data_IF_279161484248
#
_entry.id   IF_279161484248
#
_cell.length_a   1.000
_cell.length_b   1.000
_cell.length_c   1.000
_cell.angle_alpha   90.00
_cell.angle_beta   90.00
_cell.angle_gamma   90.00
#
_symmetry.space_group_name_H-M   'P 1'
#
loop_
_entity.id
_entity.type
_entity.pdbx_description
1 polymer ?
#
# COMPACT_ATOMS: atom_id res chain seq x y z
N UNK A 1 3.96 9.41 -21.25
CA UNK A 1 4.71 8.97 -19.83
C UNK A 1 3.90 7.36 -19.49
N UNK A 2 4.83 6.70 -19.01
CA UNK A 2 3.78 5.23 -18.69
C UNK A 2 4.45 5.50 -17.55
N UNK A 3 3.35 4.41 -16.25
CA UNK A 3 3.20 4.50 -15.66
C UNK A 3 4.01 3.98 -14.53
N UNK A 4 4.51 3.52 -13.32
CA UNK A 4 5.37 2.90 -12.70
C UNK A 4 4.81 1.72 -12.48
N UNK A 5 5.29 0.48 -12.77
CA UNK A 5 4.37 -0.87 -12.35
C UNK A 5 5.46 -1.36 -11.04
N UNK A 6 5.05 -1.10 -9.48
CA UNK A 6 5.68 -1.54 -8.24
C UNK A 6 4.86 -1.42 -7.38
N UNK A 7 5.18 -2.35 -6.75
CA UNK A 7 4.88 -3.68 -5.34
C UNK A 7 5.52 -3.62 -4.11
N UNK A 8 4.45 -3.34 -2.98
CA UNK A 8 4.94 -3.92 -1.96
C UNK A 8 4.57 -5.31 -1.28
N UNK A 9 4.71 -5.59 -0.37
CA UNK A 9 4.16 -7.00 0.41
C UNK A 9 4.53 -6.92 1.84
N UNK A 10 3.23 -7.30 2.22
CA UNK A 10 3.00 -6.98 4.09
C UNK A 10 2.78 -8.95 4.22
N UNK A 11 3.84 -9.01 4.89
CA UNK A 11 3.98 -10.77 5.04
C UNK A 11 4.31 -10.82 7.30
N UNK A 12 3.59 -11.18 7.84
CA UNK A 12 3.37 -11.61 8.98
C UNK A 12 3.63 -9.96 9.42
N UNK A 13 2.82 -9.05 9.47
CA UNK A 13 3.15 -7.58 10.10
C UNK A 13 4.37 -6.91 9.29
N UNK A 14 4.78 -7.83 8.62
CA UNK A 14 6.53 -6.90 8.29
C UNK A 14 6.24 -6.35 6.46
N UNK A 15 6.59 -4.85 6.30
CA UNK A 15 6.49 -4.48 4.75
C UNK A 15 7.94 -4.77 4.06
N UNK A 16 8.15 -5.75 2.90
CA UNK A 16 8.64 -6.10 1.90
C UNK A 16 9.00 -5.38 0.93
N UNK A 17 9.98 -4.30 0.56
CA UNK A 17 9.73 -3.25 -0.89
C UNK A 17 10.71 -3.95 -1.70
N UNK A 18 10.18 -3.75 -3.02
CA UNK A 18 11.36 -3.68 -4.31
C UNK A 18 12.14 -3.38 -3.84
N UNK A 19 13.61 -3.70 -4.11
CA UNK A 19 15.08 -3.45 -3.90
C UNK A 19 14.91 -2.58 -5.02
N UNK A 20 15.42 -1.37 -4.50
CA UNK A 20 16.24 -0.23 -5.10
C UNK A 20 17.60 -0.14 -4.76
N UNK A 21 18.17 -1.39 -4.84
CA UNK A 21 19.65 -1.40 -4.66
C UNK A 21 20.60 -0.52 -3.60
N UNK A 22 20.32 -0.28 -2.67
CA UNK A 22 20.29 0.18 -1.44
C UNK A 22 20.14 -0.22 -0.03
N UNK A 23 19.07 -1.63 -0.40
CA UNK A 23 18.46 -1.62 1.24
C UNK A 23 19.44 -3.08 1.09
N UNK A 24 19.78 -2.81 2.41
CA UNK A 24 20.63 -4.45 3.21
C UNK A 24 19.75 -5.06 4.30
N UNK A 25 18.56 -5.14 3.76
CA UNK A 25 17.58 -6.14 4.19
C UNK A 25 16.94 -6.82 3.24
N UNK A 26 15.91 -7.44 3.40
CA UNK A 26 15.16 -8.59 2.90
C UNK A 26 14.34 -7.23 1.71
N UNK A 27 14.20 -8.09 0.58
CA UNK A 27 13.32 -7.45 -0.31
C UNK A 27 12.33 -8.32 -1.09
N UNK A 28 11.24 -7.64 -1.83
CA UNK A 28 10.56 -8.12 -2.75
C UNK A 28 11.25 -8.09 -4.20
N UNK A 29 12.03 -9.71 -4.80
CA UNK A 29 12.83 -10.06 -5.71
C UNK A 29 11.84 -9.99 -6.49
N UNK A 30 11.14 -10.98 -6.34
CA UNK A 30 10.32 -11.06 -7.98
C UNK A 30 8.72 -11.50 -7.37
N UNK A 31 7.89 -11.30 -8.89
CA UNK A 31 6.37 -11.49 -8.50
C UNK A 31 6.36 -12.41 -9.41
N UNK A 32 5.86 -13.63 -9.70
CA UNK A 32 5.41 -14.57 -10.64
C UNK A 32 3.86 -14.78 -10.79
N UNK A 33 3.35 -14.01 -11.68
CA UNK A 33 1.80 -13.97 -12.06
C UNK A 33 0.91 -15.06 -12.81
N UNK A 34 2.09 -16.19 -12.89
CA UNK A 34 1.61 -17.44 -14.01
C UNK A 34 1.49 -18.59 -12.57
N UNK A 35 2.05 -18.22 -11.27
CA UNK A 35 2.54 -19.18 -10.73
C UNK A 35 1.68 -18.63 -9.22
N UNK A 36 1.30 -17.16 -9.38
CA UNK A 36 0.59 -16.73 -7.91
C UNK A 36 1.65 -16.78 -7.15
N UNK A 37 2.59 -16.68 -7.04
CA UNK A 37 3.92 -16.69 -6.14
C UNK A 37 4.53 -15.48 -5.76
N UNK A 38 5.50 -14.96 -4.54
CA UNK A 38 6.36 -14.12 -4.49
C UNK A 38 7.53 -14.53 -3.46
N UNK A 39 8.52 -14.07 -4.27
CA UNK A 39 9.60 -14.53 -3.78
C UNK A 39 10.42 -12.80 -3.19
N UNK A 40 11.11 -13.26 -1.54
CA UNK A 40 11.67 -12.53 -0.92
C UNK A 40 12.94 -12.81 -1.02
N UNK A 41 13.97 -12.28 -0.97
CA UNK A 41 15.59 -12.55 -0.97
C UNK A 41 15.74 -11.78 0.17
N UNK A 42 16.70 -12.49 0.84
CA UNK A 42 17.16 -11.87 1.95
C UNK A 42 18.89 -11.32 1.93
N UNK A 43 19.44 -10.69 2.68
CA UNK A 43 20.25 -10.00 2.22
C UNK A 43 21.56 -11.22 2.43
N UNK A 44 21.44 -12.10 2.72
CA UNK A 44 22.78 -13.35 2.65
C UNK A 44 21.84 -13.94 1.23
N UNK A 45 21.08 -13.78 0.32
CA UNK A 45 20.57 -14.46 -1.44
C UNK A 45 20.25 -15.11 -0.99
N UNK A 46 19.09 -15.90 0.74
CA UNK A 46 18.48 -16.78 0.36
C UNK A 46 16.80 -16.32 0.17
N UNK A 47 16.43 -17.49 -1.06
CA UNK A 47 15.06 -17.12 -1.12
C UNK A 47 13.91 -17.94 -0.28
N UNK A 48 12.84 -16.88 -0.29
CA UNK A 48 11.77 -17.94 0.64
C UNK A 48 10.74 -16.97 -0.28
N UNK A 49 9.95 -18.46 -0.82
CA UNK A 49 8.44 -17.91 -1.69
C UNK A 49 7.22 -18.28 -1.06
N UNK A 50 6.74 -17.28 -1.15
CA UNK A 50 5.04 -16.80 -0.77
C UNK A 50 4.15 -17.19 -1.68
N UNK A 51 3.01 -17.77 -1.55
CA UNK A 51 1.82 -18.15 -2.50
C UNK A 51 0.93 -16.48 -2.34
N UNK A 52 -0.03 -15.85 -3.03
CA UNK A 52 -0.78 -15.25 -3.43
C UNK A 52 -1.73 -15.42 -2.20
N UNK A 53 -2.11 -16.66 -1.97
CA UNK A 53 -3.28 -17.23 -1.43
C UNK A 53 -3.20 -17.12 -0.04
N UNK A 54 -1.81 -17.43 0.26
CA UNK A 54 -1.76 -17.44 1.98
C UNK A 54 -2.32 -16.15 2.56
N UNK A 55 -3.19 -16.56 4.20
CA UNK A 55 -3.52 -15.67 4.25
C UNK A 55 -2.40 -14.44 5.26
N UNK A 56 -1.22 -14.98 5.46
CA UNK A 56 -0.66 -13.79 6.15
C UNK A 56 0.10 -12.96 4.90
N UNK A 57 -0.03 -13.05 3.58
CA UNK A 57 0.75 -12.32 2.57
C UNK A 57 -0.81 -11.59 1.69
N UNK A 58 -0.21 -10.30 1.51
CA UNK A 58 -0.73 -9.06 1.18
C UNK A 58 -0.06 -8.29 0.18
N UNK A 59 -0.36 -8.61 -0.98
CA UNK A 59 0.72 -8.09 -1.99
C UNK A 59 -0.29 -6.41 -2.50
N UNK A 60 0.64 -5.69 -2.36
CA UNK A 60 -0.09 -4.34 -2.46
C UNK A 60 0.72 -3.83 -3.83
N UNK A 61 0.06 -2.63 -4.64
CA UNK A 61 0.01 -1.97 -5.43
C UNK A 61 0.10 -0.75 -5.56
N UNK A 62 1.36 -0.07 -5.95
CA UNK A 62 1.87 1.44 -6.18
C UNK A 62 0.80 2.21 -6.77
N UNK A 63 -0.17 3.24 -6.03
CA UNK A 63 -1.21 4.06 -7.13
C UNK A 63 -0.94 4.89 -7.89
N UNK A 64 0.42 5.16 -7.76
CA UNK A 64 1.31 6.47 -8.85
C UNK A 64 1.23 7.40 -8.42
N UNK A 65 0.87 7.82 -7.53
CA UNK A 65 0.17 8.71 -6.53
C UNK A 65 1.05 8.76 -5.32
N UNK A 66 1.54 10.34 -4.95
CA UNK A 66 2.13 11.25 -3.97
C UNK A 66 1.36 11.50 -2.60
N UNK A 67 1.39 11.11 -1.46
CA UNK A 67 0.66 12.33 -0.94
C UNK A 67 1.12 13.87 -0.34
N UNK A 68 0.14 14.62 0.92
CA UNK A 68 1.25 15.75 0.05
C UNK A 68 2.49 16.18 0.86
N UNK A 69 3.59 15.23 1.52
CA UNK A 69 4.99 15.17 1.50
C UNK A 69 5.97 14.27 0.78
N UNK A 70 5.08 13.88 0.10
CA UNK A 70 5.58 13.41 -1.74
C UNK A 70 6.28 11.75 -1.36
N UNK A 71 5.92 11.44 0.03
CA UNK A 71 5.33 10.03 -0.26
C UNK A 71 4.60 9.15 -0.93
N UNK A 72 5.18 7.96 -1.65
CA UNK A 72 4.56 7.04 -2.47
C UNK A 72 2.98 6.01 -1.70
N UNK A 73 1.92 6.29 -2.41
CA UNK A 73 0.74 6.10 -1.81
C UNK A 73 0.61 4.45 -2.82
N UNK A 74 0.59 3.59 -1.63
CA UNK A 74 0.17 1.79 -1.70
C UNK A 74 -1.10 2.22 -1.34
N UNK A 75 -1.37 0.71 -2.29
CA UNK A 75 -2.59 0.22 -0.86
C UNK A 75 -2.61 -0.28 -0.03
N UNK A 76 -3.33 -0.45 0.53
CA UNK A 76 -2.84 -0.72 2.65
C UNK A 76 -2.74 0.62 2.90
N UNK A 77 -1.99 1.53 2.72
CA UNK A 77 -1.88 2.66 3.01
C UNK A 77 -2.98 2.85 3.78
N UNK A 78 -2.73 3.26 5.60
CA UNK A 78 -3.95 4.26 6.16
C UNK A 78 -3.16 5.44 5.94
N UNK A 79 -4.54 6.85 5.39
CA UNK A 79 -4.15 8.18 5.55
C UNK A 79 -5.03 8.94 6.31
N UNK A 80 -4.87 9.86 6.48
CA UNK A 80 -5.39 11.20 7.28
C UNK A 80 -6.25 11.79 6.22
N UNK A 81 -8.07 11.72 6.60
CA UNK A 81 -8.53 12.17 5.69
C UNK A 81 -9.07 13.73 6.33
N UNK A 82 -9.04 15.12 5.86
CA UNK A 82 -9.39 16.48 6.10
C UNK A 82 -10.66 16.57 5.74
N UNK A 83 -11.83 16.44 6.15
CA UNK A 83 -13.08 17.16 5.59
C UNK A 83 -12.83 18.27 4.89
N UNK A 84 -12.81 18.52 3.58
CA UNK A 84 -13.08 20.15 3.56
C UNK A 84 -14.33 20.97 3.68
N UNK A 85 -15.18 20.31 4.11
CA UNK A 85 -16.62 21.17 4.60
C UNK A 85 -16.46 21.66 6.09
N UNK A 86 -15.25 20.98 6.80
CA UNK A 86 -15.48 21.56 8.34
C UNK A 86 -14.12 21.72 9.11
N UNK A 87 -13.11 21.04 7.94
CA UNK A 87 -11.77 21.39 8.75
C UNK A 87 -11.43 21.00 9.71
N UNK A 88 -12.49 20.79 10.74
CA UNK A 88 -12.21 20.09 12.19
C UNK A 88 -12.33 18.31 11.97
N UNK A 89 -12.79 17.56 10.95
CA UNK A 89 -12.60 16.30 11.63
C UNK A 89 -11.46 15.73 10.71
N UNK A 90 -10.70 15.07 11.66
CA UNK A 90 -9.69 14.41 10.65
C UNK A 90 -10.00 12.74 10.73
N UNK A 91 -10.67 12.57 10.02
CA UNK A 91 -10.72 11.06 10.00
C UNK A 91 -9.36 10.14 8.94
N UNK A 92 -9.61 8.78 9.55
CA UNK A 92 -8.78 7.84 8.82
C UNK A 92 -9.81 7.45 8.28
N UNK A 93 -8.77 6.60 7.09
CA UNK A 93 -9.19 5.99 5.77
C UNK A 93 -7.91 4.75 5.35
N UNK A 94 -8.36 3.61 4.46
CA UNK A 94 -7.47 3.22 4.05
C UNK A 94 -7.25 2.87 2.28
N UNK A 95 -6.42 2.95 2.00
CA UNK A 95 -5.94 3.25 0.63
C UNK A 95 -6.61 1.71 0.06
N UNK A 96 -7.66 1.73 -1.31
CA UNK A 96 -7.85 0.07 -1.71
C UNK A 96 -8.35 0.34 -3.18
N UNK A 97 -8.41 -1.10 -3.98
CA UNK A 97 -8.67 -0.90 -5.10
C UNK A 97 -10.24 -0.61 -4.98
N UNK A 98 -11.21 0.43 -5.63
CA UNK A 98 -12.50 0.57 -5.52
C UNK A 98 -12.98 -0.42 -7.05
N UNK A 99 -13.54 -1.47 -6.91
CA UNK A 99 -13.90 -2.56 -8.30
C UNK A 99 -15.26 -1.73 -8.79
N UNK A 100 -15.70 -1.44 -7.86
CA UNK A 100 -17.11 -0.44 -8.92
C UNK A 100 -16.70 0.49 -9.49
N UNK A 101 -15.72 0.51 -9.55
CA UNK A 101 -15.01 2.33 -10.20
C UNK A 101 -13.64 1.91 -11.25
N UNK A 102 -13.10 0.55 -11.04
CA UNK A 102 -11.70 0.01 -11.41
C UNK A 102 -10.74 1.06 -10.69
N UNK A 103 -10.30 1.95 -10.37
CA UNK A 103 -9.79 2.53 -9.81
C UNK A 103 -9.37 2.60 -8.36
N UNK A 104 -8.66 2.99 -7.38
CA UNK A 104 -7.74 3.25 -6.46
C UNK A 104 -8.67 4.35 -5.59
N UNK A 105 -8.95 3.83 -4.56
CA UNK A 105 -9.69 4.44 -3.52
C UNK A 105 -9.23 4.23 -1.75
N UNK A 106 -10.22 5.39 -1.49
CA UNK A 106 -9.63 5.19 0.01
C UNK A 106 -11.46 4.63 0.74
N UNK A 107 -11.29 4.07 1.70
CA UNK A 107 -12.53 3.87 2.62
C UNK A 107 -12.40 4.16 4.04
N UNK A 108 -13.43 4.79 4.53
CA UNK A 108 -13.34 5.41 5.61
C UNK A 108 -13.99 3.95 6.95
N UNK A 109 -14.11 4.50 8.42
CA UNK A 109 -14.39 3.52 9.10
C UNK A 109 -16.31 3.04 8.96
N UNK A 110 -16.31 4.31 8.48
CA UNK A 110 -18.02 3.98 8.03
C UNK A 110 -18.79 2.99 6.96
N UNK A 111 -17.40 2.91 5.95
CA UNK A 111 -17.55 2.12 4.81
C UNK A 111 -18.18 3.54 3.63
N UNK A 112 -17.83 4.77 3.60
CA UNK A 112 -17.47 5.57 2.94
C UNK A 112 -16.43 5.33 2.32
N UNK A 113 -16.73 5.47 0.54
CA UNK A 113 -15.79 5.44 -0.17
C UNK A 113 -15.23 6.83 -0.65
N UNK A 114 -14.24 7.06 -0.89
CA UNK A 114 -13.87 8.53 -1.52
C UNK A 114 -12.78 7.81 -2.70
N UNK A 115 -13.38 8.29 -4.05
CA UNK A 115 -11.72 8.36 -5.60
C UNK A 115 -10.82 9.33 -5.02
N UNK A 116 -9.56 8.39 -5.42
CA UNK A 116 -8.21 9.03 -4.73
C UNK A 116 -7.84 9.48 -6.56
N UNK A 117 -8.26 10.77 -6.52
CA UNK A 117 -7.26 11.66 -7.49
C UNK A 117 -5.61 12.00 -6.98
N UNK A 118 -5.57 12.38 -7.83
CA UNK A 118 -4.00 13.44 -7.94
C UNK A 118 -4.23 14.95 -7.03
N UNK A 119 -5.65 15.71 -6.93
CA UNK A 119 -5.32 16.45 -6.30
C UNK A 119 -5.45 16.19 -4.78
N UNK A 120 -6.96 14.98 -5.04
CA UNK A 120 -6.61 14.44 -3.56
C UNK A 120 -5.66 13.85 -2.95
N UNK A 121 -4.72 13.11 -3.41
CA UNK A 121 -3.60 12.63 -3.10
C UNK A 121 -2.36 13.88 -2.28
N UNK A 122 -2.54 14.88 -2.83
CA UNK A 122 -1.60 15.92 -2.14
C UNK A 122 -2.41 16.78 -1.30
N UNK A 123 -3.29 16.28 -0.40
CA UNK A 123 -4.17 17.10 0.14
C UNK A 123 -4.23 15.68 1.92
N UNK A 124 -3.59 14.93 1.36
CA UNK A 124 -4.08 13.15 2.24
C UNK A 124 -2.26 13.33 3.01
N UNK A 125 -2.65 12.73 4.08
CA UNK A 125 -0.90 12.25 4.52
C UNK A 125 -0.97 10.80 5.07
N UNK A 126 0.22 9.95 4.60
CA UNK A 126 0.11 8.51 5.01
C UNK A 126 -0.04 8.48 6.66
N UNK A 127 -0.38 8.17 7.18
CA UNK A 127 -0.09 7.15 8.50
C UNK A 127 1.05 6.54 8.51
N UNK A 128 2.18 6.39 9.50
CA UNK A 128 3.10 5.52 9.61
C UNK A 128 2.52 4.20 9.84
N UNK A 129 3.10 3.26 8.94
CA UNK A 129 2.95 1.29 9.42
C UNK A 129 1.13 1.14 9.71
N UNK A 130 1.17 0.84 8.60
CA UNK A 130 -0.46 -0.34 8.62
C UNK A 130 -0.49 -1.56 9.34
N UNK A 131 0.33 -2.08 9.72
CA UNK A 131 0.43 -3.03 10.44
C UNK A 131 -0.30 -2.60 11.84
N UNK A 132 -0.08 -1.15 12.41
CA UNK A 132 -0.77 -0.45 13.41
C UNK A 132 -2.12 -0.70 13.76
N UNK A 133 -2.59 -0.43 12.36
CA UNK A 133 -3.89 -0.54 12.01
C UNK A 133 -4.86 -1.94 12.30
N UNK A 134 -4.12 -2.79 11.74
CA UNK A 134 -5.13 -3.84 11.70
C UNK A 134 -4.97 -4.74 13.21
N UNK A 135 -3.72 -4.46 14.14
CA UNK A 135 -3.89 -4.67 15.18
C UNK A 135 -4.69 -4.08 15.93
N UNK A 136 -5.66 -2.96 15.50
CA UNK A 136 -6.33 -2.06 16.75
C UNK A 136 -7.78 -2.29 15.98
N UNK A 137 -7.55 -3.48 14.90
CA UNK A 137 -9.19 -3.60 14.35
C UNK A 137 -9.57 -5.35 15.26
#
# INVERSE_FOLDING_TARGET
MSREIKFRVLIDNKIYYQDKYESYGDNLSSIDICKETITITSFYNYENVYRFEDEEVKLMQYTNLKDKNGKEIYEGDVVKLVHFKDGRKKETGKVIFLHSQASFGIIDRDGNEYPLFRNTAKQIEIIENPELLEENN
#
